data_IF_968260067556
#
_entry.id   IF_968260067556
#
_cell.length_a   1.000
_cell.length_b   1.000
_cell.length_c   1.000
_cell.angle_alpha   90.00
_cell.angle_beta   90.00
_cell.angle_gamma   90.00
#
_symmetry.space_group_name_H-M   'P 1'
#
loop_
_entity.id
_entity.type
_entity.pdbx_description
1 polymer ?
#
# COMPACT_ATOMS: atom_id res chain seq x y z
N UNK A 1 3.87 2.79 17.57
CA UNK A 1 5.16 2.85 16.65
C UNK A 1 5.14 2.71 15.54
N UNK A 2 6.03 3.47 14.53
CA UNK A 2 5.79 3.40 12.99
C UNK A 2 6.13 2.18 12.35
N UNK A 3 5.86 1.42 11.73
CA UNK A 3 6.47 0.20 10.97
C UNK A 3 6.78 0.11 9.58
N UNK A 4 8.23 0.11 9.07
CA UNK A 4 8.52 -0.11 7.54
C UNK A 4 7.63 -1.06 6.93
N UNK A 5 7.71 -1.78 7.36
CA UNK A 5 6.69 -3.25 6.52
C UNK A 5 4.91 -2.40 6.76
N UNK A 6 4.31 -1.59 7.22
CA UNK A 6 3.38 -0.91 7.62
C UNK A 6 3.47 0.90 6.56
N UNK A 7 4.57 0.53 6.18
CA UNK A 7 4.84 2.07 5.05
C UNK A 7 5.34 3.47 5.77
N UNK A 8 5.85 3.08 7.19
CA UNK A 8 5.94 4.14 8.21
C UNK A 8 4.65 4.67 8.95
N UNK A 9 3.52 3.59 8.56
CA UNK A 9 2.46 3.75 9.48
C UNK A 9 2.40 3.00 10.70
N UNK A 10 0.88 3.39 11.54
CA UNK A 10 1.09 2.39 12.52
C UNK A 10 -0.04 1.33 12.07
N UNK A 11 0.14 0.21 12.84
CA UNK A 11 -0.54 -0.95 12.32
C UNK A 11 -1.67 -0.97 12.69
N UNK A 12 -2.29 -1.52 12.02
CA UNK A 12 -3.94 -1.71 11.93
C UNK A 12 -4.13 -2.19 13.72
N UNK A 13 -5.33 -1.95 14.38
CA UNK A 13 -5.85 -2.38 15.38
C UNK A 13 -6.24 -3.64 15.26
N UNK A 14 -6.81 -4.24 14.48
CA UNK A 14 -6.98 -5.87 13.66
C UNK A 14 -5.82 -6.70 14.01
N UNK A 15 -4.42 -6.16 13.26
CA UNK A 15 -3.61 -7.38 13.38
C UNK A 15 -2.99 -7.12 14.45
N UNK A 16 -2.83 -6.03 15.53
CA UNK A 16 -2.28 -6.24 16.98
C UNK A 16 -3.05 -6.86 17.62
N UNK A 17 -4.37 -7.36 17.86
CA UNK A 17 -5.07 -8.02 18.60
C UNK A 17 -4.64 -9.23 18.30
N UNK A 18 -5.01 -9.71 16.63
CA UNK A 18 -4.50 -10.93 16.03
C UNK A 18 -2.72 -11.73 16.14
N UNK A 19 -1.89 -10.69 16.03
CA UNK A 19 -0.51 -10.88 15.98
C UNK A 19 0.31 -12.17 17.16
N UNK A 20 -0.64 -12.03 18.15
CA UNK A 20 -0.40 -12.58 19.39
C UNK A 20 -0.57 -14.23 19.51
N UNK A 21 -1.53 -14.92 18.11
CA UNK A 21 -1.69 -15.73 18.24
C UNK A 21 -0.16 -16.91 17.28
N UNK A 22 -0.04 -15.84 16.38
CA UNK A 22 1.60 -15.90 15.59
C UNK A 22 2.92 -16.57 16.69
N UNK A 23 2.54 -16.34 17.81
CA UNK A 23 3.45 -16.34 19.09
C UNK A 23 3.35 -18.37 19.69
N UNK A 24 1.87 -18.24 18.75
CA UNK A 24 1.73 -20.07 19.78
C UNK A 24 1.73 -21.39 18.83
N UNK A 25 2.84 -20.56 17.51
CA UNK A 25 2.92 -21.99 16.38
C UNK A 25 4.41 -21.76 16.26
N UNK A 26 4.82 -23.15 16.21
CA UNK A 26 5.70 -23.87 15.80
C UNK A 26 6.84 -23.00 14.86
N UNK A 27 8.05 -22.25 15.09
CA UNK A 27 8.75 -21.66 13.74
C UNK A 27 8.90 -22.95 12.66
N UNK A 28 8.40 -24.06 12.59
CA UNK A 28 8.79 -24.83 11.26
C UNK A 28 7.54 -25.09 10.57
N UNK A 29 6.11 -24.61 10.89
CA UNK A 29 4.78 -24.70 10.81
C UNK A 29 4.43 -23.17 10.05
N UNK A 30 5.42 -21.97 10.67
CA UNK A 30 5.26 -20.74 10.42
C UNK A 30 6.00 -20.94 8.86
N UNK A 31 6.99 -21.25 8.97
CA UNK A 31 7.67 -21.06 7.57
C UNK A 31 6.85 -22.14 6.35
N UNK A 32 6.04 -23.26 7.04
CA UNK A 32 5.07 -23.81 5.68
C UNK A 32 4.02 -23.11 5.58
N UNK A 33 3.82 -22.64 6.32
CA UNK A 33 2.32 -21.28 6.32
C UNK A 33 2.47 -20.70 5.36
N UNK A 34 3.70 -19.80 5.70
CA UNK A 34 4.22 -18.77 4.72
C UNK A 34 4.24 -18.66 3.60
N UNK A 35 5.11 -20.20 3.45
CA UNK A 35 5.23 -20.16 2.33
C UNK A 35 4.08 -20.99 0.91
N UNK A 36 3.39 -22.17 1.89
CA UNK A 36 1.70 -21.81 1.28
C UNK A 36 1.00 -20.94 0.78
N UNK A 37 1.02 -19.50 1.93
CA UNK A 37 0.35 -18.23 1.51
C UNK A 37 1.53 -17.58 -0.16
N UNK A 38 2.64 -17.74 0.19
CA UNK A 38 3.35 -17.53 -1.27
C UNK A 38 3.00 -17.83 -2.05
N UNK A 39 2.68 -19.38 -2.34
CA UNK A 39 2.25 -19.77 -3.53
C UNK A 39 0.91 -19.72 -3.74
N UNK A 40 0.47 -19.43 -2.83
CA UNK A 40 -0.94 -18.76 -3.36
C UNK A 40 -1.61 -17.44 -4.31
N UNK A 41 -0.30 -16.70 -3.34
CA UNK A 41 -0.32 -15.12 -3.99
C UNK A 41 0.63 -15.32 -5.36
N UNK A 42 1.48 -15.78 -5.75
CA UNK A 42 2.25 -16.31 -6.81
C UNK A 42 1.60 -17.06 -8.19
N UNK A 43 1.41 -17.94 -7.84
CA UNK A 43 0.53 -19.01 -8.42
C UNK A 43 -0.77 -19.73 -8.64
N UNK A 44 -1.36 -18.52 -7.87
CA UNK A 44 -2.72 -19.05 -7.78
C UNK A 44 -3.42 -20.25 -7.22
N UNK A 45 -2.97 -20.45 -6.59
CA UNK A 45 -3.16 -22.09 -5.98
C UNK A 45 -3.41 -22.31 -5.13
N UNK A 46 -4.88 -22.71 -4.91
CA UNK A 46 -5.58 -22.43 -3.36
C UNK A 46 -4.95 -23.58 -2.33
N UNK A 47 -3.73 -22.90 -1.56
CA UNK A 47 -3.42 -23.88 -0.78
C UNK A 47 -4.33 -23.79 0.88
N UNK A 48 -5.32 -23.23 0.72
CA UNK A 48 -5.96 -22.99 2.23
C UNK A 48 -6.29 -24.01 2.88
N UNK A 49 -7.08 -25.34 2.20
CA UNK A 49 -7.08 -26.25 2.83
C UNK A 49 -6.06 -27.31 3.47
N UNK A 50 -4.65 -27.22 2.43
CA UNK A 50 -3.74 -27.23 3.16
C UNK A 50 -2.95 -26.69 4.66
N UNK A 51 -3.33 -25.30 4.64
CA UNK A 51 -3.13 -24.23 5.60
C UNK A 51 -4.12 -25.06 7.31
N UNK A 52 -5.33 -25.35 6.88
CA UNK A 52 -6.09 -25.59 7.61
C UNK A 52 -5.79 -26.89 8.42
N UNK A 53 -5.34 -28.32 7.37
CA UNK A 53 -5.33 -29.26 7.82
C UNK A 53 -3.60 -29.02 8.99
N UNK A 54 -3.14 -28.46 8.61
CA UNK A 54 -1.86 -28.29 9.06
C UNK A 54 -1.89 -28.02 10.56
N UNK A 55 -2.82 -26.67 10.90
CA UNK A 55 -3.19 -26.28 11.99
C UNK A 55 -4.19 -26.82 13.13
N UNK A 56 -5.37 -27.74 12.09
CA UNK A 56 -6.44 -28.03 12.96
C UNK A 56 -5.71 -29.06 14.06
N UNK A 57 -4.47 -29.81 13.38
CA UNK A 57 -3.53 -30.81 13.70
C UNK A 57 -2.72 -30.63 15.20
N UNK A 58 -2.23 -28.74 15.32
CA UNK A 58 -2.06 -28.26 16.35
C UNK A 58 -2.81 -27.01 17.20
N UNK A 59 -4.36 -28.11 17.28
CA UNK A 59 -5.04 -27.46 17.88
C UNK A 59 -5.78 -25.74 18.07
N UNK A 60 -5.62 -25.30 17.24
CA UNK A 60 -6.32 -23.88 16.45
C UNK A 60 -7.65 -24.61 15.62
N UNK A 61 -8.38 -23.19 16.70
CA UNK A 61 -9.82 -22.92 15.92
C UNK A 61 -9.90 -22.72 14.62
N UNK A 62 -10.95 -22.78 13.97
CA UNK A 62 -11.22 -22.49 12.47
C UNK A 62 -10.36 -20.71 12.49
N UNK A 63 -11.65 -19.96 13.56
CA UNK A 63 -10.79 -18.75 13.37
C UNK A 63 -9.56 -18.31 13.92
N UNK A 64 -8.96 -19.23 14.47
CA UNK A 64 -7.51 -18.37 14.78
C UNK A 64 -6.94 -18.79 13.46
N UNK A 65 -7.00 -20.02 13.18
CA UNK A 65 -6.18 -20.32 11.65
C UNK A 65 -6.69 -19.49 10.37
N UNK A 66 -7.96 -18.70 10.26
CA UNK A 66 -7.84 -17.66 9.64
C UNK A 66 -7.55 -16.04 10.35
N UNK A 67 -7.21 -15.81 11.34
CA UNK A 67 -6.41 -15.15 11.86
C UNK A 67 -5.08 -15.28 11.34
N UNK A 68 -4.24 -16.51 11.18
CA UNK A 68 -3.25 -16.24 11.59
C UNK A 68 -3.14 -16.01 9.85
N UNK A 69 -3.80 -16.79 9.15
CA UNK A 69 -3.48 -16.40 7.64
C UNK A 69 -3.57 -15.20 7.23
N UNK A 70 -4.62 -14.30 7.65
CA UNK A 70 -4.87 -13.33 7.58
C UNK A 70 -3.61 -12.19 7.79
N UNK A 71 -2.93 -12.45 9.14
CA UNK A 71 -2.14 -11.64 9.73
C UNK A 71 -0.65 -12.02 9.00
N UNK A 72 -0.44 -13.49 8.62
CA UNK A 72 1.47 -13.37 7.78
C UNK A 72 0.88 -13.13 6.39
N UNK A 73 -0.62 -13.28 5.21
CA UNK A 73 -0.59 -12.34 4.21
C UNK A 73 -0.18 -10.90 4.40
N UNK A 74 -0.95 -10.69 5.50
CA UNK A 74 -0.46 -8.75 5.68
C UNK A 74 0.73 -8.26 5.95
N UNK A 75 1.68 -9.40 7.08
CA UNK A 75 2.94 -8.88 6.84
C UNK A 75 3.58 -9.29 5.70
N UNK A 76 3.71 -10.12 4.51
CA UNK A 76 4.13 -10.64 3.55
C UNK A 76 3.70 -9.72 2.44
N UNK A 77 2.43 -9.49 2.20
CA UNK A 77 2.04 -8.45 1.07
C UNK A 77 2.30 -6.63 1.35
N UNK A 78 2.38 -6.61 2.49
CA UNK A 78 3.02 -4.97 3.05
C UNK A 78 4.37 -4.83 2.72
N UNK A 79 4.95 -5.99 3.27
CA UNK A 79 6.65 -6.03 3.16
C UNK A 79 7.40 -6.20 1.74
N UNK A 80 6.58 -6.50 0.58
CA UNK A 80 6.80 -6.99 -0.76
C UNK A 80 6.41 -5.43 -1.18
N UNK A 81 5.27 -4.72 -0.98
CA UNK A 81 4.88 -3.61 -0.93
C UNK A 81 5.69 -2.19 -0.96
N UNK A 82 6.30 -2.15 0.70
CA UNK A 82 7.15 -1.06 0.85
C UNK A 82 8.74 -1.30 0.45
N UNK A 83 9.03 -2.81 -0.21
CA UNK A 83 10.44 -2.73 -0.23
C UNK A 83 11.17 -3.46 1.05
N UNK A 84 10.23 -3.75 2.01
CA UNK A 84 11.48 -4.16 2.99
C UNK A 84 12.40 -4.55 3.01
N UNK A 85 13.60 -4.46 3.61
CA UNK A 85 14.39 -5.34 3.77
C UNK A 85 14.60 -6.53 4.94
N UNK A 86 15.24 -8.07 4.75
CA UNK A 86 15.00 -9.32 5.66
C UNK A 86 15.34 -8.71 6.73
N UNK A 87 16.31 -8.04 7.26
CA UNK A 87 16.98 -7.60 8.56
C UNK A 87 16.44 -6.63 9.35
N UNK A 88 15.53 -5.44 8.69
CA UNK A 88 14.46 -4.91 9.04
C UNK A 88 13.23 -6.02 9.33
N UNK A 89 12.74 -6.08 8.80
CA UNK A 89 11.57 -7.11 8.76
C UNK A 89 11.60 -7.87 10.00
N UNK A 90 13.12 -8.37 10.09
CA UNK A 90 12.97 -9.45 11.67
C UNK A 90 12.94 -8.40 13.12
N UNK A 91 13.23 -7.17 12.84
CA UNK A 91 13.64 -6.69 14.29
C UNK A 91 12.72 -6.25 14.31
N UNK A 92 11.40 -5.45 13.35
CA UNK A 92 10.20 -4.93 13.88
C UNK A 92 9.18 -5.99 14.17
N UNK A 93 8.97 -7.39 13.67
CA UNK A 93 8.32 -8.64 14.13
C UNK A 93 8.61 -9.07 15.52
N UNK A 94 9.99 -8.60 16.15
CA UNK A 94 10.34 -9.02 16.76
C UNK A 94 9.82 -7.67 18.03
N UNK A 95 10.07 -6.48 17.96
CA UNK A 95 9.67 -5.57 18.47
C UNK A 95 7.60 -5.43 18.83
N UNK A 96 7.74 -5.89 17.89
CA UNK A 96 5.67 -6.95 17.76
C UNK A 96 5.50 -7.82 18.96
N UNK A 97 6.71 -8.39 19.62
CA UNK A 97 6.37 -9.73 20.62
C UNK A 97 7.10 -11.18 19.64
N UNK A 98 7.04 -11.04 18.48
CA UNK A 98 7.25 -12.17 18.12
C UNK A 98 8.30 -13.11 17.87
N UNK A 99 8.22 -14.56 18.30
CA UNK A 99 9.24 -14.86 18.75
C UNK A 99 10.38 -15.07 17.73
N UNK A 100 11.60 -14.75 17.71
CA UNK A 100 12.64 -14.49 16.82
C UNK A 100 13.08 -15.77 15.79
N UNK A 101 12.88 -16.88 16.41
CA UNK A 101 12.90 -17.57 15.38
C UNK A 101 11.36 -18.04 14.09
N UNK A 102 10.77 -17.46 14.77
CA UNK A 102 9.00 -17.08 14.04
C UNK A 102 10.10 -16.00 12.77
N UNK A 103 10.38 -15.12 13.55
CA UNK A 103 10.43 -13.90 12.44
C UNK A 103 11.51 -14.45 11.52
N UNK A 104 12.70 -15.34 11.66
CA UNK A 104 13.68 -15.63 11.29
C UNK A 104 13.20 -16.43 9.57
N UNK A 105 12.32 -17.60 10.13
CA UNK A 105 11.77 -18.49 9.67
C UNK A 105 11.05 -17.90 8.28
N UNK A 106 9.93 -16.70 8.23
CA UNK A 106 9.41 -15.98 7.62
C UNK A 106 9.95 -15.08 6.70
N UNK A 107 10.83 -14.35 7.62
CA UNK A 107 11.56 -13.25 6.06
C UNK A 107 12.79 -14.51 5.56
N UNK A 108 13.18 -15.30 6.08
CA UNK A 108 13.88 -16.51 5.09
C UNK A 108 12.99 -16.87 3.44
N UNK A 109 11.77 -17.26 4.36
CA UNK A 109 10.57 -17.59 3.08
C UNK A 109 10.42 -16.53 1.78
N UNK A 110 9.73 -15.27 2.92
CA UNK A 110 9.66 -14.24 1.79
C UNK A 110 10.86 -14.27 1.22
N UNK A 111 11.99 -14.16 1.53
CA UNK A 111 13.66 -13.50 0.65
C UNK A 111 13.67 -13.94 -1.11
N UNK A 112 12.73 -15.62 -0.82
CA UNK A 112 12.90 -16.28 -1.81
C UNK A 112 11.85 -16.12 -2.58
N UNK A 113 10.70 -15.24 -2.41
CA UNK A 113 9.39 -15.37 -3.27
C UNK A 113 9.56 -13.69 -3.40
N UNK A 114 9.95 -12.58 -3.27
CA UNK A 114 10.22 -11.34 -2.89
C UNK A 114 10.03 -11.15 -4.17
N UNK A 115 10.97 -11.58 -5.06
CA UNK A 115 11.36 -11.30 -6.88
C UNK A 115 10.26 -11.53 -7.64
N UNK A 116 9.40 -12.63 -7.10
CA UNK A 116 8.66 -12.99 -7.67
C UNK A 116 6.82 -12.57 -7.33
N UNK A 117 6.95 -11.63 -6.39
CA UNK A 117 5.78 -11.38 -5.87
C UNK A 117 5.93 -10.06 -6.31
N UNK A 118 7.27 -9.29 -6.49
CA UNK A 118 7.08 -7.86 -6.94
C UNK A 118 6.90 -8.24 -8.45
N UNK A 119 7.25 -9.35 -9.37
CA UNK A 119 6.76 -9.36 -10.48
C UNK A 119 4.75 -9.43 -10.71
N UNK A 120 4.67 -10.66 -10.18
CA UNK A 120 3.13 -10.51 -9.39
C UNK A 120 2.43 -9.32 -9.71
N UNK A 121 2.90 -8.21 -8.32
CA UNK A 121 2.36 -7.03 -8.39
C UNK A 121 2.67 -6.40 -9.49
N UNK A 122 3.78 -5.95 -10.24
CA UNK A 122 3.77 -5.38 -11.17
C UNK A 122 3.11 -5.67 -12.09
N UNK A 123 3.38 -6.93 -12.95
CA UNK A 123 1.60 -7.12 -13.49
C UNK A 123 0.37 -6.96 -13.11
N UNK A 124 -0.04 -7.34 -11.81
CA UNK A 124 -1.24 -6.22 -11.31
C UNK A 124 -1.53 -5.01 -11.03
N UNK A 125 -0.69 -4.54 -10.92
CA UNK A 125 -0.68 -2.88 -10.72
C UNK A 125 -1.28 -2.45 -12.04
N UNK A 126 -3.10 -1.97 -12.28
CA UNK A 126 -3.03 -1.23 -12.74
C UNK A 126 -2.50 0.11 -13.21
N UNK A 127 -1.81 -0.58 -14.82
CA UNK A 127 -1.16 1.49 -15.06
C UNK A 127 -2.31 2.25 -14.77
N UNK A 128 -1.35 2.75 -14.06
CA UNK A 128 -2.02 4.69 -14.20
C UNK A 128 -1.55 5.33 -15.43
N UNK A 129 -3.03 5.57 -16.18
CA UNK A 129 -2.76 5.91 -17.01
C UNK A 129 -1.77 7.12 -17.29
N UNK A 130 -1.50 7.14 -18.45
CA UNK A 130 -0.37 8.36 -18.70
C UNK A 130 -0.98 9.39 -18.77
N UNK A 131 -0.65 10.71 -18.32
CA UNK A 131 -0.91 12.08 -18.44
C UNK A 131 -0.12 12.26 -19.99
N UNK A 132 -0.84 12.50 -20.71
CA UNK A 132 -0.76 12.72 -21.78
C UNK A 132 -0.78 14.32 -22.15
N UNK A 133 -1.91 14.69 -22.01
CA UNK A 133 -2.32 16.09 -22.08
C UNK A 133 -2.37 17.03 -20.84
N UNK A 134 -2.12 18.27 -20.71
CA UNK A 134 -2.80 19.35 -19.69
C UNK A 134 -2.90 20.26 -19.82
N UNK A 135 -4.17 20.86 -20.20
CA UNK A 135 -4.70 21.90 -20.92
C UNK A 135 -5.33 22.49 -19.39
N UNK A 136 -4.58 23.98 -19.16
CA UNK A 136 -5.04 25.04 -17.85
C UNK A 136 -5.90 26.06 -18.84
N UNK A 137 -7.45 26.83 -18.28
CA UNK A 137 -7.59 27.87 -18.55
C UNK A 137 -7.15 28.82 -17.17
N UNK A 138 -7.18 30.27 -17.77
CA UNK A 138 -7.24 30.91 -16.47
C UNK A 138 -8.77 31.98 -16.46
N UNK A 139 -9.58 31.79 -15.55
CA UNK A 139 -10.81 31.93 -15.38
C UNK A 139 -10.99 33.39 -14.12
N UNK A 140 -11.49 34.24 -14.80
CA UNK A 140 -11.94 35.01 -13.46
C UNK A 140 -13.36 35.08 -13.31
N UNK A 141 -14.02 35.36 -11.86
CA UNK A 141 -15.03 35.32 -11.64
C UNK A 141 -15.37 36.80 -12.29
N UNK A 142 -16.67 37.34 -13.07
CA UNK A 142 -17.18 38.34 -13.35
C UNK A 142 -18.67 38.48 -12.58
N UNK A 143 -17.88 38.62 -11.58
CA UNK A 143 -19.45 39.54 -10.57
C UNK A 143 -19.92 40.20 -11.32
N UNK A 144 -20.93 39.67 -12.23
CA UNK A 144 -21.76 40.92 -12.68
C UNK A 144 -22.28 41.88 -11.65
N UNK A 145 -22.53 43.19 -11.61
CA UNK A 145 -22.85 44.33 -10.49
C UNK A 145 -24.35 44.22 -10.11
N UNK A 146 -24.50 43.60 -9.04
CA UNK A 146 -25.60 43.85 -7.70
C UNK A 146 -25.34 43.93 -6.31
N UNK A 147 -24.50 44.40 -5.63
CA UNK A 147 -24.80 43.92 -3.83
C UNK A 147 -23.67 42.66 -3.61
N UNK A 148 -22.30 43.79 -3.36
CA UNK A 148 -21.30 43.47 -1.91
C UNK A 148 -20.41 44.61 -2.16
N UNK A 149 -20.27 45.46 -0.33
CA UNK A 149 -19.13 46.17 -0.40
C UNK A 149 -17.90 45.66 -0.85
N UNK A 150 -17.04 46.69 -1.41
CA UNK A 150 -15.80 46.40 -2.18
C UNK A 150 -14.26 46.15 -1.38
N UNK A 151 -14.46 45.50 -0.18
CA UNK A 151 -13.16 44.97 0.96
C UNK A 151 -13.06 43.35 0.55
N UNK A 152 -12.15 42.83 -0.29
CA UNK A 152 -11.48 41.56 -0.45
C UNK A 152 -11.83 41.25 -1.72
N UNK A 153 -11.11 41.73 -2.79
CA UNK A 153 -11.25 41.06 -3.96
C UNK A 153 -9.64 41.01 -4.89
N UNK A 154 -8.59 40.52 -3.36
CA UNK A 154 -7.54 39.69 -4.04
C UNK A 154 -8.22 38.52 -3.40
N UNK A 155 -8.54 37.57 -4.82
CA UNK A 155 -8.81 36.18 -5.10
C UNK A 155 -9.45 35.76 -5.68
N UNK A 156 -10.24 36.72 -6.86
CA UNK A 156 -11.01 36.04 -7.71
C UNK A 156 -10.73 35.60 -9.04
N UNK A 157 -9.36 34.77 -8.72
CA UNK A 157 -9.05 33.87 -10.35
C UNK A 157 -8.57 32.48 -9.95
N UNK A 158 -9.10 31.48 -10.36
CA UNK A 158 -9.13 30.40 -10.83
C UNK A 158 -8.79 29.65 -11.73
N UNK A 159 -7.80 28.52 -11.75
CA UNK A 159 -7.91 27.59 -13.24
C UNK A 159 -8.30 26.21 -13.12
N UNK A 160 -8.92 26.63 -14.25
CA UNK A 160 -9.66 25.45 -15.08
C UNK A 160 -8.10 24.54 -15.53
N UNK A 161 -8.36 23.62 -14.66
CA UNK A 161 -7.74 22.62 -15.61
C UNK A 161 -8.19 21.22 -15.80
N UNK A 162 -7.76 20.80 -17.03
CA UNK A 162 -8.09 19.16 -17.29
C UNK A 162 -6.78 18.96 -17.91
N UNK A 163 -7.08 17.41 -17.13
CA UNK A 163 -5.26 16.25 -17.27
C UNK A 163 -6.17 15.32 -18.24
N UNK A 164 -5.68 15.01 -19.19
CA UNK A 164 -6.14 13.75 -19.95
C UNK A 164 -5.14 12.32 -20.26
N UNK A 165 -5.63 11.23 -19.31
CA UNK A 165 -4.99 10.54 -18.39
C UNK A 165 -5.22 9.05 -20.08
N UNK A 166 -4.33 8.42 -20.16
CA UNK A 166 -4.28 7.36 -21.39
C UNK A 166 -3.57 6.42 -20.89
N UNK A 167 -4.43 5.75 -20.94
CA UNK A 167 -4.59 3.92 -20.56
C UNK A 167 -4.15 3.14 -21.96
N UNK A 168 -3.34 1.96 -20.63
CA UNK A 168 -2.62 1.27 -22.10
C UNK A 168 -3.61 0.73 -22.67
N UNK A 169 -5.08 0.66 -22.25
CA UNK A 169 -6.36 -0.09 -23.24
C UNK A 169 -6.53 0.81 -24.27
N UNK A 170 -6.14 1.85 -24.83
CA UNK A 170 -6.28 2.82 -25.53
C UNK A 170 -7.38 3.55 -25.35
N UNK A 171 -7.96 3.49 -23.76
CA UNK A 171 -9.12 4.42 -23.29
C UNK A 171 -8.38 5.61 -22.70
N UNK A 172 -9.62 7.00 -23.08
CA UNK A 172 -8.48 8.36 -22.85
C UNK A 172 -9.99 8.67 -21.59
N UNK A 173 -9.21 9.26 -20.10
CA UNK A 173 -9.98 9.52 -19.46
C UNK A 173 -9.44 10.85 -19.60
N UNK A 174 -10.83 12.00 -19.09
CA UNK A 174 -10.28 13.41 -19.01
C UNK A 174 -10.98 13.79 -17.39
N UNK A 175 -9.55 14.62 -16.92
CA UNK A 175 -10.10 14.90 -15.19
C UNK A 175 -10.26 16.33 -15.41
N UNK A 176 -11.33 16.52 -15.34
CA UNK A 176 -11.43 18.23 -14.95
C UNK A 176 -11.66 18.57 -13.81
N UNK A 177 -10.57 19.81 -12.66
CA UNK A 177 -11.05 20.22 -11.72
C UNK A 177 -10.32 21.49 -11.67
N UNK A 178 -11.23 22.56 -10.81
CA UNK A 178 -10.65 23.59 -10.58
C UNK A 178 -9.89 24.07 -9.41
N UNK A 179 -8.94 25.21 -9.53
CA UNK A 179 -7.38 25.17 -8.33
C UNK A 179 -7.24 26.47 -8.04
N UNK A 180 -7.19 26.67 -7.14
CA UNK A 180 -7.44 28.17 -6.66
C UNK A 180 -5.80 28.51 -6.29
N UNK A 181 -5.27 29.75 -6.20
CA UNK A 181 -3.59 30.11 -5.92
C UNK A 181 -3.01 29.49 -5.11
N UNK A 182 -3.80 29.68 -3.58
CA UNK A 182 -3.39 28.95 -2.51
C UNK A 182 -2.95 27.05 -2.60
N UNK A 183 -4.10 26.56 -3.09
CA UNK A 183 -3.62 24.93 -3.70
C UNK A 183 -3.22 24.79 -4.79
N UNK A 184 -2.47 25.71 -5.83
CA UNK A 184 -1.40 25.51 -6.54
C UNK A 184 -0.32 25.50 -6.18
N UNK A 185 0.15 26.36 -5.29
CA UNK A 185 1.30 26.05 -4.09
C UNK A 185 1.42 25.22 -3.66
N UNK A 186 0.24 24.58 -3.23
CA UNK A 186 0.25 23.14 -2.19
C UNK A 186 0.91 22.01 -3.34
N UNK A 187 -0.25 22.06 -4.22
CA UNK A 187 -0.19 20.96 -5.11
C UNK A 187 1.37 21.24 -5.86
N UNK A 188 2.05 22.06 -6.19
CA UNK A 188 3.31 22.21 -6.49
C UNK A 188 4.87 21.78 -5.78
N UNK A 189 4.54 22.17 -4.35
CA UNK A 189 5.56 21.84 -3.57
C UNK A 189 4.84 19.70 -3.52
N UNK A 190 3.99 19.43 -3.76
CA UNK A 190 3.89 17.85 -3.13
C UNK A 190 4.40 17.50 -4.47
N UNK A 191 4.28 17.99 -5.76
CA UNK A 191 4.85 17.51 -6.84
C UNK A 191 6.88 17.84 -7.07
N UNK A 192 7.50 18.71 -6.27
CA UNK A 192 8.44 18.90 -6.55
C UNK A 192 9.33 17.88 -5.08
N UNK A 193 8.37 17.33 -3.83
CA UNK A 193 8.38 16.25 -3.18
C UNK A 193 8.89 15.05 -3.99
N UNK A 194 7.39 14.62 -4.66
CA UNK A 194 7.71 13.61 -5.03
C UNK A 194 8.41 13.43 -6.26
N UNK A 195 9.10 14.24 -7.35
CA UNK A 195 10.07 14.61 -7.97
C UNK A 195 11.50 13.91 -7.49
N UNK A 196 11.89 14.62 -6.49
CA UNK A 196 13.10 14.48 -5.40
C UNK A 196 13.06 12.87 -5.11
N UNK A 197 11.83 12.33 -4.68
CA UNK A 197 11.74 10.86 -4.38
C UNK A 197 12.20 10.24 -5.72
N UNK A 198 11.50 10.52 -6.48
CA UNK A 198 11.64 9.52 -7.75
C UNK A 198 13.19 9.45 -8.44
N UNK A 199 13.94 10.84 -8.03
CA UNK A 199 15.39 10.65 -8.46
C UNK A 199 16.19 10.68 -7.36
N UNK A 200 16.03 9.70 -6.08
CA UNK A 200 16.68 8.72 -5.46
C UNK A 200 16.74 7.80 -5.58
N UNK A 201 15.39 7.10 -6.80
CA UNK A 201 15.64 5.64 -6.57
C UNK A 201 16.05 5.57 -7.65
#
# INVERSE_FOLDING_TARGET
MRFLFCGDSNCPEWFLAESALLTKIASVKMKLVTQYILQNIVEGVDTSAKIFKMLEGSGFNQQEINSTIACVSYIVENSAKYDVSEQVLIKELIDLGLPKENCEQLSKTFKQYKDKLQQVYENQIIRIGKAVEFHYGISKFIVSESVVPQKQIEGNRFIDTNITFQHDNGKQECCQFVIFPEQLEDMLNSFKKAQKLMMQL
#
